data_IF_448203632909
#
_entry.id   IF_448203632909
#
_cell.length_a   1.000
_cell.length_b   1.000
_cell.length_c   1.000
_cell.angle_alpha   90.00
_cell.angle_beta   90.00
_cell.angle_gamma   90.00
#
_symmetry.space_group_name_H-M   'P 1'
#
loop_
_entity.id
_entity.type
_entity.pdbx_description
1 polymer ?
#
# COMPACT_ATOMS: atom_id res chain seq x y z
N UNK A 1 -2.19 5.01 -1.73
CA UNK A 1 -3.26 3.60 -1.41
C UNK A 1 -4.04 3.41 -2.43
N UNK A 2 -4.62 4.29 -2.56
CA UNK A 2 -5.68 4.86 -3.64
C UNK A 2 -5.52 4.05 -4.93
N UNK A 3 -3.99 5.04 -5.52
CA UNK A 3 -3.73 4.62 -6.14
C UNK A 3 -2.67 3.43 -6.63
N UNK A 4 -3.19 2.67 -5.52
CA UNK A 4 -2.03 0.88 -5.73
C UNK A 4 -3.58 0.16 -6.40
N UNK A 5 -4.64 0.45 -6.12
CA UNK A 5 -5.68 -0.66 -6.39
C UNK A 5 -6.88 0.16 -6.46
N UNK A 6 -6.82 0.02 -8.27
CA UNK A 6 -7.85 1.04 -8.54
C UNK A 6 -8.90 0.25 -9.62
N UNK A 7 -10.18 0.37 -8.99
CA UNK A 7 -11.56 -0.12 -9.20
C UNK A 7 -11.41 0.60 -10.74
N UNK A 8 -11.69 -0.44 -11.61
CA UNK A 8 -11.54 0.00 -13.14
C UNK A 8 -13.19 -0.55 -13.69
N UNK A 9 -13.86 -1.42 -12.78
CA UNK A 9 -15.06 -2.30 -13.44
C UNK A 9 -15.77 -2.01 -12.21
N UNK A 10 -17.68 -1.68 -12.20
CA UNK A 10 -18.22 -2.26 -11.36
C UNK A 10 -18.72 -2.95 -12.35
N UNK A 11 -19.42 -4.74 -11.51
CA UNK A 11 -19.74 -5.69 -12.27
C UNK A 11 -21.40 -5.46 -11.26
N UNK A 12 -21.87 -5.07 -10.27
CA UNK A 12 -22.63 -5.20 -9.82
C UNK A 12 -22.40 -6.29 -8.83
N UNK A 13 -23.60 -6.31 -7.76
CA UNK A 13 -23.71 -7.03 -6.66
C UNK A 13 -22.33 -7.25 -5.87
N UNK A 14 -21.81 -5.68 -5.40
CA UNK A 14 -20.70 -5.75 -4.73
C UNK A 14 -19.55 -5.90 -5.43
N UNK A 15 -19.18 -6.57 -6.47
CA UNK A 15 -18.29 -7.19 -6.96
C UNK A 15 -18.03 -5.71 -7.96
N UNK A 16 -16.33 -6.13 -7.84
CA UNK A 16 -15.40 -4.89 -8.78
C UNK A 16 -14.61 -5.61 -9.14
N UNK A 17 -13.94 -5.30 -10.55
CA UNK A 17 -12.62 -5.55 -11.15
C UNK A 17 -11.78 -4.21 -10.86
N UNK A 18 -10.33 -4.74 -10.15
CA UNK A 18 -9.05 -3.54 -9.24
C UNK A 18 -8.20 -4.57 -10.56
N UNK A 19 -7.70 -3.03 -10.32
CA UNK A 19 -6.01 -3.16 -11.52
C UNK A 19 -5.46 -2.85 -10.43
N UNK A 20 -4.29 -3.45 -10.42
CA UNK A 20 -2.50 -3.01 -9.08
C UNK A 20 -1.54 -2.02 -10.29
N UNK A 21 -2.06 -1.07 -9.95
CA UNK A 21 -0.80 -0.39 -10.39
C UNK A 21 1.11 -0.49 -10.75
N UNK A 22 1.20 -1.51 -9.52
CA UNK A 22 2.52 -1.64 -9.40
C UNK A 22 2.94 -3.08 -10.36
N UNK A 23 1.69 -3.65 -9.86
CA UNK A 23 1.92 -5.15 -11.11
C UNK A 23 1.88 -5.54 -12.31
N UNK A 24 0.47 -4.68 -12.53
CA UNK A 24 -0.38 -4.35 -13.94
C UNK A 24 -1.51 -5.29 -13.70
N UNK A 25 -1.37 -6.33 -12.91
CA UNK A 25 -2.74 -6.83 -12.81
C UNK A 25 -4.25 -6.80 -12.85
N UNK A 26 -4.78 -7.47 -12.77
CA UNK A 26 -6.20 -7.44 -12.68
C UNK A 26 -7.10 -8.63 -12.05
N UNK A 27 -7.84 -8.14 -11.23
CA UNK A 27 -8.10 -9.10 -10.02
C UNK A 27 -9.88 -8.85 -9.56
N UNK A 28 -10.56 -9.87 -10.01
CA UNK A 28 -12.16 -9.43 -9.78
C UNK A 28 -12.07 -10.04 -7.63
N UNK A 29 -12.79 -8.65 -7.60
CA UNK A 29 -12.56 -8.78 -6.37
C UNK A 29 -14.23 -8.58 -5.69
N UNK A 30 -14.91 -8.89 -4.80
CA UNK A 30 -16.16 -9.05 -3.79
C UNK A 30 -16.22 -8.41 -2.45
N UNK A 31 -16.90 -7.46 -2.42
CA UNK A 31 -17.00 -7.30 -0.98
C UNK A 31 -17.40 -8.53 -0.06
N UNK A 32 -17.18 -8.63 1.22
CA UNK A 32 -17.17 -9.76 1.88
C UNK A 32 -18.76 -10.01 2.60
N UNK A 33 -19.52 -11.08 2.31
CA UNK A 33 -21.22 -10.54 2.50
C UNK A 33 -21.25 -9.58 4.04
N UNK A 34 -20.67 -10.48 4.94
CA UNK A 34 -20.53 -9.38 6.02
C UNK A 34 -20.38 -8.25 6.24
N UNK A 35 -19.52 -7.41 5.10
CA UNK A 35 -19.12 -6.55 5.43
C UNK A 35 -19.86 -5.53 4.43
N UNK A 36 -20.99 -5.71 3.73
CA UNK A 36 -21.23 -4.91 2.83
C UNK A 36 -21.79 -3.11 3.30
N UNK A 37 -22.49 -3.08 4.28
CA UNK A 37 -22.87 -1.82 5.64
C UNK A 37 -21.82 -1.54 6.09
N UNK A 38 -20.88 -2.19 6.09
CA UNK A 38 -19.24 -1.49 6.44
C UNK A 38 -18.24 -0.48 5.22
N UNK A 39 -18.50 -1.30 4.18
CA UNK A 39 -17.70 -0.89 2.85
C UNK A 39 -19.28 0.20 2.73
N UNK A 40 -20.12 0.21 2.70
CA UNK A 40 -21.14 1.54 2.10
C UNK A 40 -20.93 2.71 2.91
N UNK A 41 -20.47 2.17 3.90
CA UNK A 41 -19.81 3.54 5.51
C UNK A 41 -18.63 4.17 4.49
N UNK A 42 -18.35 5.43 3.84
CA UNK A 42 -17.42 6.10 3.15
C UNK A 42 -17.22 7.42 4.26
N UNK A 43 -17.36 7.63 5.42
CA UNK A 43 -17.00 8.29 6.71
C UNK A 43 -15.98 7.80 7.13
N UNK A 44 -16.04 6.65 7.24
CA UNK A 44 -14.55 5.84 7.39
C UNK A 44 -13.62 6.30 6.88
N UNK A 45 -13.40 6.81 5.95
CA UNK A 45 -12.71 6.82 5.25
C UNK A 45 -11.95 8.84 5.37
N UNK A 46 -12.91 9.51 5.81
CA UNK A 46 -12.32 10.88 6.24
C UNK A 46 -11.38 11.27 6.63
N UNK A 47 -10.03 12.00 5.91
CA UNK A 47 -9.27 12.33 6.23
C UNK A 47 -7.63 11.37 5.52
N UNK A 48 -8.56 10.13 5.09
CA UNK A 48 -7.41 9.48 4.42
C UNK A 48 -7.60 9.11 3.00
N UNK A 49 -7.48 10.11 2.34
CA UNK A 49 -7.84 10.35 0.83
C UNK A 49 -6.80 9.24 0.19
N UNK A 50 -5.51 8.83 0.75
CA UNK A 50 -4.71 7.86 -0.20
C UNK A 50 -5.13 6.15 0.61
N UNK A 51 -5.71 6.04 1.14
CA UNK A 51 -6.19 4.86 2.28
C UNK A 51 -7.14 3.83 0.93
N UNK A 52 -6.87 2.23 1.01
CA UNK A 52 -7.18 1.55 0.30
C UNK A 52 -8.80 1.86 0.12
N UNK A 53 -9.55 1.80 -1.15
CA UNK A 53 -10.89 2.11 -1.31
C UNK A 53 -11.77 0.64 -0.46
N UNK A 54 -11.04 -0.19 -0.47
CA UNK A 54 -11.96 -2.09 0.45
C UNK A 54 -11.09 -1.75 2.13
N UNK A 55 -10.64 -0.43 2.46
CA UNK A 55 -10.33 -0.43 3.70
C UNK A 55 -11.17 0.03 4.36
N UNK A 56 -11.86 -0.40 5.55
CA UNK A 56 -12.90 0.93 6.78
C UNK A 56 -12.40 0.19 8.01
N UNK A 57 -12.61 1.20 8.87
CA UNK A 57 -12.56 1.22 10.28
C UNK A 57 -14.01 1.00 10.90
N UNK A 58 -14.20 0.32 11.88
CA UNK A 58 -15.35 0.18 12.91
C UNK A 58 -15.20 0.94 14.23
N UNK A 59 -16.73 1.37 14.62
CA UNK A 59 -16.66 2.32 15.47
C UNK A 59 -15.72 2.43 16.79
N UNK A 60 -14.78 0.84 16.83
CA UNK A 60 -13.87 1.39 17.79
C UNK A 60 -12.44 1.58 17.45
N UNK A 61 -12.60 1.65 15.93
CA UNK A 61 -11.21 1.90 15.37
C UNK A 61 -10.37 1.27 14.71
N UNK A 62 -11.09 -0.21 14.50
CA UNK A 62 -10.38 -1.24 14.43
C UNK A 62 -10.44 -1.43 12.84
N UNK A 63 -9.08 -1.78 11.62
CA UNK A 63 -9.25 -1.86 10.78
C UNK A 63 -9.74 -3.04 9.91
N UNK A 64 -10.23 -3.02 8.68
CA UNK A 64 -10.71 -3.95 8.11
C UNK A 64 -10.78 -3.98 6.60
N UNK A 65 -10.70 -4.92 5.98
CA UNK A 65 -10.68 -5.49 4.88
C UNK A 65 -11.86 -5.64 3.75
N UNK A 66 -12.29 -4.85 3.40
CA UNK A 66 -13.74 -5.70 2.60
C UNK A 66 -14.14 -6.50 2.09
N UNK A 67 -13.08 -6.60 1.07
CA UNK A 67 -13.10 -7.80 -0.17
C UNK A 67 -11.97 -8.85 0.43
N UNK A 68 -11.49 -8.98 1.86
CA UNK A 68 -10.52 -9.97 2.23
C UNK A 68 -10.81 -11.33 1.98
N UNK A 69 -11.82 -12.19 1.69
CA UNK A 69 -11.87 -13.45 1.08
C UNK A 69 -11.33 -13.45 -0.19
N UNK A 70 -11.58 -12.48 -1.42
CA UNK A 70 -11.67 -12.10 -2.56
C UNK A 70 -10.14 -11.26 -2.75
N UNK A 71 -9.60 -10.84 -1.83
CA UNK A 71 -8.30 -9.89 -1.78
C UNK A 71 -7.43 -10.54 -2.86
N UNK A 72 -7.31 -9.86 -4.18
CA UNK A 72 -5.35 -9.67 -4.56
C UNK A 72 -4.37 -10.71 -4.48
N UNK A 73 -4.10 -11.31 -5.18
CA UNK A 73 -2.52 -12.27 -4.39
C UNK A 73 -1.53 -11.37 -3.99
N UNK A 74 -1.16 -10.18 -4.10
CA UNK A 74 -0.53 -9.09 -3.19
C UNK A 74 -1.03 -8.75 -2.18
N UNK A 75 -2.06 -8.74 -2.03
CA UNK A 75 -2.68 -8.39 -0.41
C UNK A 75 -2.68 -9.15 0.19
N UNK A 76 -3.26 -10.58 0.04
CA UNK A 76 -2.80 -11.58 0.95
C UNK A 76 -1.48 -12.14 1.21
N UNK A 77 -0.09 -11.52 0.36
CA UNK A 77 1.30 -12.12 0.86
C UNK A 77 1.45 -10.46 1.81
N UNK A 78 0.21 -9.61 2.55
CA UNK A 78 0.37 -8.79 3.56
C UNK A 78 1.23 -7.28 3.16
N UNK A 79 1.57 -7.49 1.80
CA UNK A 79 2.48 -6.74 0.65
C UNK A 79 1.42 -5.58 0.54
N UNK A 80 1.14 -4.65 1.35
CA UNK A 80 0.63 -3.30 1.21
C UNK A 80 1.87 -2.35 1.17
N UNK A 81 2.49 -2.19 0.26
CA UNK A 81 3.14 -1.19 0.29
C UNK A 81 3.23 0.21 0.24
N UNK A 82 3.66 0.17 1.40
CA UNK A 82 3.03 2.13 1.43
C UNK A 82 4.31 2.82 1.03
N UNK A 83 6.14 2.20 0.26
CA UNK A 83 6.60 2.62 -0.66
C UNK A 83 7.27 1.75 -1.27
N UNK A 84 7.04 2.11 -2.71
CA UNK A 84 7.52 0.99 -3.81
C UNK A 84 8.90 1.41 -4.02
N UNK A 85 10.08 1.17 -3.77
CA UNK A 85 11.56 1.26 -4.05
C UNK A 85 11.78 1.07 -5.46
N UNK A 86 12.04 1.46 -6.90
CA UNK A 86 12.29 1.14 -8.00
C UNK A 86 13.69 1.63 -8.45
N UNK A 87 14.78 0.75 -8.80
CA UNK A 87 15.61 0.82 -9.28
C UNK A 87 15.77 1.84 -10.59
N UNK A 88 17.13 2.55 -11.40
CA UNK A 88 17.13 3.95 -12.46
C UNK A 88 16.44 3.10 -13.81
N UNK A 89 16.52 1.49 -13.73
CA UNK A 89 15.97 0.87 -14.77
C UNK A 89 14.23 1.06 -14.89
N UNK A 90 13.65 0.94 -13.37
CA UNK A 90 12.09 0.73 -13.23
C UNK A 90 12.35 -0.23 -12.88
N UNK A 91 13.21 -1.18 -12.22
CA UNK A 91 12.55 -2.81 -11.88
C UNK A 91 12.59 -2.28 -10.46
N UNK A 92 11.88 -2.65 -9.84
CA UNK A 92 11.32 -3.25 -7.86
C UNK A 92 13.25 -3.47 -7.51
N UNK A 93 13.03 -2.49 -6.44
CA UNK A 93 14.59 -2.61 -5.58
C UNK A 93 14.05 -2.79 -4.54
N UNK A 94 12.99 -2.52 -3.67
CA UNK A 94 12.38 -2.83 -2.26
C UNK A 94 11.22 -2.43 -2.47
N UNK A 95 10.75 -2.16 -0.80
CA UNK A 95 9.46 -1.96 -0.68
C UNK A 95 9.47 -1.68 0.95
N UNK A 96 8.22 -0.89 1.63
CA UNK A 96 8.01 0.04 2.64
C UNK A 96 7.06 -1.10 2.82
N UNK A 97 6.44 -1.52 4.15
CA UNK A 97 5.15 -2.34 4.35
C UNK A 97 5.33 -1.66 5.93
N UNK A 98 3.84 -1.76 6.02
CA UNK A 98 3.42 -0.81 7.37
C UNK A 98 3.95 -0.02 7.58
N UNK A 99 4.37 0.41 8.69
CA UNK A 99 4.88 1.83 9.87
C UNK A 99 6.24 1.95 9.24
N UNK A 100 7.12 1.01 9.32
CA UNK A 100 8.62 1.44 8.95
C UNK A 100 9.03 0.35 8.53
N UNK A 101 8.76 -1.21 7.90
CA UNK A 101 9.83 -2.06 7.58
C UNK A 101 9.94 -1.73 6.08
N UNK A 102 10.93 -2.10 6.03
CA UNK A 102 11.54 -2.17 4.35
C UNK A 102 12.15 -3.41 4.07
N UNK A 103 11.32 -4.26 3.33
CA UNK A 103 12.19 -5.45 2.54
C UNK A 103 12.75 -4.99 1.16
N UNK A 104 14.07 -4.73 1.25
CA UNK A 104 14.60 -5.14 0.02
C UNK A 104 14.80 -6.38 -0.94
N UNK A 105 14.85 -6.10 -2.13
CA UNK A 105 14.99 -7.58 -3.15
C UNK A 105 16.27 -7.39 -3.78
N UNK A 106 17.28 -6.40 -3.29
CA UNK A 106 19.09 -7.31 -3.40
C UNK A 106 19.85 -6.31 -2.66
N UNK A 107 20.97 -7.11 -2.70
CA UNK A 107 22.16 -6.96 -1.89
C UNK A 107 22.16 -5.34 -1.96
N UNK A 108 22.54 -4.34 -2.47
CA UNK A 108 23.02 -2.94 -2.86
C UNK A 108 22.00 -2.15 -1.58
N UNK A 109 20.44 -2.40 -1.99
CA UNK A 109 19.65 -1.46 -1.57
C UNK A 109 19.57 -1.85 0.20
N UNK A 110 20.10 -3.18 0.22
CA UNK A 110 19.77 -3.77 1.51
C UNK A 110 20.60 -3.09 2.70
N UNK A 111 21.93 -2.63 1.77
CA UNK A 111 23.08 -2.35 3.01
C UNK A 111 23.13 -0.66 2.73
N UNK A 112 22.45 -0.15 1.64
CA UNK A 112 21.51 1.28 1.43
C UNK A 112 20.90 1.15 3.18
N UNK A 113 20.43 0.31 3.38
CA UNK A 113 19.03 0.65 4.13
C UNK A 113 19.05 0.95 5.72
N UNK A 114 20.57 -0.42 5.73
CA UNK A 114 21.10 -0.15 7.33
C UNK A 114 21.74 1.02 7.47
N UNK A 115 22.06 1.76 6.69
CA UNK A 115 22.53 3.56 6.76
C UNK A 115 21.52 3.96 7.00
N UNK A 116 20.50 4.11 6.30
CA UNK A 116 18.87 4.71 6.44
C UNK A 116 18.94 4.52 7.69
N UNK A 117 18.45 3.53 8.38
CA UNK A 117 17.14 2.91 9.71
C UNK A 117 17.95 4.07 10.58
N UNK A 118 19.34 4.61 10.92
CA UNK A 118 19.33 5.32 12.27
C UNK A 118 19.06 6.55 12.32
N UNK A 119 18.85 6.85 10.92
CA UNK A 119 18.44 8.70 10.62
C UNK A 119 16.91 9.04 11.13
N UNK A 120 16.09 7.88 10.78
CA UNK A 120 14.75 7.69 10.75
C UNK A 120 13.99 7.31 12.57
N UNK A 121 14.87 7.28 13.56
CA UNK A 121 14.28 6.80 14.51
C UNK A 121 13.89 8.42 15.08
N UNK A 122 12.50 8.91 15.84
CA UNK A 122 11.47 9.65 16.37
C UNK A 122 11.07 10.17 15.40
N UNK A 123 10.67 10.09 14.41
CA UNK A 123 10.48 10.81 13.04
C UNK A 123 9.30 10.69 13.30
N UNK A 124 8.29 11.44 13.21
CA UNK A 124 6.74 10.87 12.69
C UNK A 124 6.22 11.05 11.43
N UNK A 125 4.94 10.07 11.34
CA UNK A 125 4.81 9.31 9.97
C UNK A 125 5.15 9.86 8.19
N UNK A 126 4.65 11.39 8.74
CA UNK A 126 4.69 12.18 7.19
C UNK A 126 6.59 12.45 7.27
N UNK A 127 7.41 12.84 8.19
CA UNK A 127 8.44 13.23 8.21
C UNK A 127 8.96 12.00 8.06
N UNK A 128 9.21 10.71 8.17
CA UNK A 128 9.64 9.49 8.21
C UNK A 128 9.74 9.14 6.50
N UNK A 129 8.72 9.31 5.63
CA UNK A 129 8.08 9.65 4.30
C UNK A 129 9.42 10.10 3.77
N UNK A 130 8.74 11.23 3.91
CA UNK A 130 9.60 12.58 2.74
C UNK A 130 11.09 12.12 3.40
N UNK A 131 11.97 11.63 4.14
CA UNK A 131 13.26 11.08 4.87
C UNK A 131 13.43 10.50 4.00
N UNK A 132 12.63 9.10 3.91
CA UNK A 132 13.19 7.93 2.88
C UNK A 132 13.30 8.25 1.51
N UNK A 133 11.85 9.14 1.18
CA UNK A 133 12.05 9.06 -0.30
C UNK A 133 12.89 9.91 -0.52
N UNK A 134 13.87 10.81 0.18
CA UNK A 134 14.64 11.78 -0.22
C UNK A 134 16.08 11.36 -0.10
N UNK A 135 16.41 10.49 0.70
CA UNK A 135 17.51 9.32 0.61
C UNK A 135 17.39 8.79 -0.31
N UNK A 136 16.25 7.89 -0.79
CA UNK A 136 16.49 6.49 -1.80
C UNK A 136 16.76 7.50 -3.09
N UNK A 137 15.40 8.56 -3.00
CA UNK A 137 16.18 9.29 -4.73
C UNK A 137 17.71 10.16 -4.85
N UNK A 138 18.28 10.27 -3.81
CA UNK A 138 19.72 10.40 -3.75
C UNK A 138 20.89 9.95 -4.39
N UNK A 139 20.23 8.72 -3.82
CA UNK A 139 21.17 7.15 -4.13
C UNK A 139 20.63 7.02 -5.46
N UNK A 140 19.69 7.50 -6.45
CA UNK A 140 19.32 6.89 -7.68
C UNK A 140 17.74 6.46 -7.42
N UNK A 141 17.50 5.94 -6.62
CA UNK A 141 16.43 5.48 -6.40
C UNK A 141 15.53 5.92 -7.00
N UNK A 142 13.92 5.27 -7.48
CA UNK A 142 12.72 5.90 -7.77
C UNK A 142 11.71 5.69 -6.70
N UNK A 143 11.39 6.51 -6.21
CA UNK A 143 10.40 6.00 -4.70
C UNK A 143 8.74 6.19 -5.39
N UNK A 144 7.71 5.56 -5.23
CA UNK A 144 6.55 5.65 -5.17
C UNK A 144 5.27 5.29 -4.49
N UNK A 145 4.51 6.54 -3.79
CA UNK A 145 3.66 6.41 -2.38
C UNK A 145 2.06 5.76 -2.99
#
# INVERSE_FOLDING_TARGET
MQDVHRIIEECGNATFVVHNYYTGEKDTVRVDPDKIALFEDKSSLEGLPDACRFLRFDENGKAWCTVHLTRPEICRMYCCWRLLVLDANGKRAGRVMYQTMFVPDNDAISQLWDQVKPTLEGLSATEWDDTVIRILTEFGYRVRR
#
